data_IF_138493917049
#
_entry.id   IF_138493917049
#
_cell.length_a   1.000
_cell.length_b   1.000
_cell.length_c   1.000
_cell.angle_alpha   90.00
_cell.angle_beta   90.00
_cell.angle_gamma   90.00
#
_symmetry.space_group_name_H-M   'P 1'
#
loop_
_entity.id
_entity.type
_entity.pdbx_description
1 polymer ?
#
# COMPACT_ATOMS: atom_id res chain seq x y z
N UNK A 1 -8.70 41.04 -0.34
CA UNK A 1 -8.75 39.43 -0.52
C UNK A 1 -8.60 38.98 0.30
N UNK A 2 -8.87 38.46 0.92
CA UNK A 2 -9.08 37.57 2.49
C UNK A 2 -9.15 36.12 2.22
N UNK A 3 -7.61 35.59 2.22
CA UNK A 3 -7.94 33.84 2.22
C UNK A 3 -7.50 33.52 3.76
N UNK A 4 -9.42 33.28 3.75
CA UNK A 4 -9.50 32.66 5.41
C UNK A 4 -8.82 31.11 5.15
N UNK A 5 -7.50 31.54 6.24
CA UNK A 5 -6.43 30.09 6.85
C UNK A 5 -7.55 29.70 7.78
N UNK A 6 -8.75 28.93 7.56
CA UNK A 6 -9.11 27.36 8.48
C UNK A 6 -8.40 26.19 7.85
N UNK A 7 -6.90 25.87 7.78
CA UNK A 7 -5.87 24.79 8.48
C UNK A 7 -7.22 24.01 9.29
N UNK A 8 -7.67 23.42 9.42
CA UNK A 8 -8.56 22.46 10.76
C UNK A 8 -7.00 21.90 11.34
N UNK A 9 -6.61 21.88 12.85
CA UNK A 9 -5.74 20.84 13.13
C UNK A 9 -6.17 19.52 12.90
N UNK A 10 -4.73 19.07 12.36
CA UNK A 10 -5.08 17.33 11.63
C UNK A 10 -5.61 16.27 12.86
N UNK A 11 -4.86 17.13 14.22
CA UNK A 11 -5.24 15.98 15.35
C UNK A 11 -6.72 16.29 15.67
N UNK A 12 -7.47 17.53 15.28
CA UNK A 12 -8.87 17.45 15.46
C UNK A 12 -10.12 17.60 14.90
N UNK A 13 -9.34 16.90 13.05
CA UNK A 13 -10.70 16.24 12.49
C UNK A 13 -11.39 15.75 12.56
N UNK A 14 -12.58 15.36 12.13
CA UNK A 14 -13.41 14.21 12.90
C UNK A 14 -14.00 13.39 11.56
N UNK A 15 -13.72 12.36 11.32
CA UNK A 15 -14.43 12.06 10.21
C UNK A 15 -15.04 10.64 10.43
N UNK A 16 -16.03 10.55 9.42
CA UNK A 16 -17.17 9.71 9.91
C UNK A 16 -16.67 8.15 9.50
N UNK A 17 -15.75 7.92 9.03
CA UNK A 17 -15.46 6.62 8.60
C UNK A 17 -13.99 6.92 8.61
N UNK A 18 -13.29 5.89 9.30
CA UNK A 18 -11.68 5.25 8.52
C UNK A 18 -11.39 3.99 8.07
N UNK A 19 -11.04 3.94 7.30
CA UNK A 19 -10.24 3.16 6.62
C UNK A 19 -9.51 2.74 6.65
N UNK A 20 -8.94 1.38 6.89
CA UNK A 20 -7.26 0.88 7.44
C UNK A 20 -6.92 0.02 6.17
N UNK A 21 -6.18 0.44 5.49
CA UNK A 21 -5.45 -0.55 4.06
C UNK A 21 -6.21 0.38 3.05
N UNK A 22 -5.00 0.65 2.23
CA UNK A 22 -5.51 1.09 0.60
C UNK A 22 -5.38 0.13 -0.63
N UNK A 23 -5.43 -1.00 0.07
CA UNK A 23 -5.60 -2.06 -0.70
C UNK A 23 -6.79 -2.17 -1.86
N UNK A 24 -7.36 -2.61 -2.65
CA UNK A 24 -7.99 -2.99 -3.28
C UNK A 24 -9.68 -3.00 -2.84
N UNK A 25 -9.78 -3.68 -1.86
CA UNK A 25 -10.95 -3.41 -0.57
C UNK A 25 -11.26 -2.17 -0.14
N UNK A 26 -10.08 -1.87 0.20
CA UNK A 26 -9.95 -0.93 1.17
C UNK A 26 -10.25 0.97 0.31
N UNK A 27 -9.57 0.97 -1.22
CA UNK A 27 -9.70 1.71 -1.93
C UNK A 27 -11.26 2.13 -2.18
N UNK A 28 -11.75 0.48 -2.84
CA UNK A 28 -13.20 1.13 -3.00
C UNK A 28 -13.67 1.35 -2.47
N UNK A 29 -14.13 0.82 -0.74
CA UNK A 29 -14.84 1.40 0.72
C UNK A 29 -14.11 2.70 0.81
N UNK A 30 -13.08 3.16 0.55
CA UNK A 30 -13.34 4.91 0.46
C UNK A 30 -13.13 5.40 -0.21
N UNK A 31 -13.99 5.13 -1.48
CA UNK A 31 -14.28 5.63 -2.67
C UNK A 31 -16.01 5.67 -2.43
N UNK A 32 -16.33 4.74 -2.35
CA UNK A 32 -18.19 4.70 -2.16
C UNK A 32 -18.33 5.61 -1.11
N UNK A 33 -17.68 5.01 0.51
CA UNK A 33 -18.05 6.14 1.18
C UNK A 33 -18.01 7.56 1.17
N UNK A 34 -16.75 8.11 0.56
CA UNK A 34 -16.02 9.45 0.10
C UNK A 34 -17.51 9.96 -0.71
N UNK A 35 -18.15 9.20 -1.97
CA UNK A 35 -18.80 9.53 -2.95
C UNK A 35 -20.45 9.16 -2.71
N UNK A 36 -20.57 8.80 -1.20
CA UNK A 36 -21.87 9.14 -0.54
C UNK A 36 -22.01 10.46 0.27
N UNK A 37 -20.76 11.14 0.27
CA UNK A 37 -20.44 12.48 0.86
C UNK A 37 -19.92 12.01 2.34
N UNK A 38 -19.44 11.25 2.99
CA UNK A 38 -18.85 10.84 3.99
C UNK A 38 -17.18 11.73 3.80
N UNK A 39 -16.96 12.15 5.27
CA UNK A 39 -15.32 12.40 5.46
C UNK A 39 -14.78 11.11 5.70
N UNK A 40 -13.95 10.50 5.00
CA UNK A 40 -13.21 9.54 5.03
C UNK A 40 -11.48 9.72 5.55
N UNK A 41 -10.98 9.06 6.27
CA UNK A 41 -9.75 9.09 6.58
C UNK A 41 -9.12 7.80 6.16
N UNK A 42 -8.05 7.49 5.03
CA UNK A 42 -7.62 6.53 4.63
C UNK A 42 -6.23 6.33 5.20
N UNK A 43 -5.53 5.15 6.13
CA UNK A 43 -4.44 5.22 6.43
C UNK A 43 -4.29 3.85 5.51
N UNK A 44 -2.69 3.77 5.44
CA UNK A 44 -2.25 3.00 4.47
C UNK A 44 -0.83 2.99 5.22
N UNK A 45 -0.32 1.88 5.76
CA UNK A 45 1.26 1.50 6.00
C UNK A 45 2.41 1.64 5.37
N UNK A 46 2.09 0.70 4.23
CA UNK A 46 3.18 1.36 2.76
C UNK A 46 3.68 2.41 2.40
N UNK A 47 3.85 2.48 1.41
CA UNK A 47 4.71 3.61 1.02
C UNK A 47 3.31 4.21 -0.25
N UNK A 48 3.72 5.24 -0.66
CA UNK A 48 3.23 5.79 -1.86
C UNK A 48 3.45 5.40 -3.05
N UNK A 49 2.79 4.25 -3.92
CA UNK A 49 3.36 3.62 -5.31
C UNK A 49 2.54 4.45 -5.97
N UNK A 50 3.42 4.45 -7.05
CA UNK A 50 2.99 4.50 -9.16
C UNK A 50 2.74 3.80 -9.41
N UNK A 51 1.75 4.19 -10.27
CA UNK A 51 0.82 2.81 -11.20
C UNK A 51 2.22 1.93 -12.18
N UNK A 52 3.45 2.60 -12.41
CA UNK A 52 4.62 2.56 -13.08
C UNK A 52 5.75 1.95 -12.05
N UNK A 53 5.15 1.51 -10.96
CA UNK A 53 5.94 0.39 -10.38
C UNK A 53 4.85 -0.94 -10.51
N UNK A 54 4.04 -0.93 -10.78
CA UNK A 54 3.37 -2.40 -10.85
C UNK A 54 4.19 -3.14 -11.84
N UNK A 55 4.14 -4.25 -11.92
CA UNK A 55 5.40 -5.49 -12.46
C UNK A 55 4.84 -7.33 -12.93
N UNK A 56 3.35 -6.91 -11.67
CA UNK A 56 2.62 -8.24 -12.04
C UNK A 56 2.74 -8.87 -13.81
N UNK A 57 2.14 -7.52 -14.57
CA UNK A 57 2.43 -7.66 -15.86
C UNK A 57 3.58 -8.32 -16.70
N UNK A 58 4.53 -7.90 -15.83
CA UNK A 58 6.28 -8.07 -16.93
C UNK A 58 6.09 -9.60 -17.35
N UNK A 59 6.48 -10.42 -18.48
CA UNK A 59 7.21 -11.44 -17.98
C UNK A 59 8.49 -11.78 -17.17
N UNK A 60 8.24 -12.64 -17.77
CA UNK A 60 9.16 -13.58 -15.97
C UNK A 60 10.73 -13.28 -17.00
N UNK A 61 11.01 -13.36 -17.99
CA UNK A 61 12.35 -13.70 -19.13
C UNK A 61 12.54 -11.90 -18.84
N UNK A 62 11.88 -11.02 -18.35
CA UNK A 62 12.26 -9.61 -18.16
C UNK A 62 13.22 -9.17 -16.68
N UNK A 63 12.28 -9.91 -15.95
CA UNK A 63 12.68 -10.01 -14.48
C UNK A 63 14.36 -10.76 -14.43
N UNK A 64 15.06 -9.85 -13.29
CA UNK A 64 16.02 -9.82 -13.25
C UNK A 64 16.77 -11.58 -12.70
N UNK A 65 15.63 -12.28 -12.53
CA UNK A 65 16.15 -13.52 -11.37
C UNK A 65 14.78 -14.65 -12.22
N UNK A 66 13.98 -13.93 -13.30
CA UNK A 66 13.24 -14.75 -14.24
C UNK A 66 12.16 -15.60 -12.86
N UNK A 67 11.75 -14.47 -11.84
CA UNK A 67 10.54 -15.30 -10.69
C UNK A 67 11.26 -16.04 -9.62
N UNK A 68 12.45 -16.54 -9.76
CA UNK A 68 13.62 -17.20 -8.51
C UNK A 68 14.55 -16.19 -7.76
N UNK A 69 14.13 -14.80 -7.21
CA UNK A 69 14.84 -14.21 -6.69
C UNK A 69 15.17 -14.73 -5.64
N UNK A 70 16.57 -14.96 -5.25
CA UNK A 70 17.02 -14.88 -3.77
C UNK A 70 17.10 -14.10 -2.83
N UNK A 71 16.81 -12.74 -3.06
CA UNK A 71 16.55 -11.95 -2.19
C UNK A 71 15.48 -11.96 -1.72
N UNK A 72 13.99 -12.88 -2.03
CA UNK A 72 12.95 -12.84 -1.35
C UNK A 72 13.15 -13.81 -0.34
N UNK A 73 13.97 -14.61 -0.22
CA UNK A 73 14.25 -15.85 0.83
C UNK A 73 15.71 -15.29 1.88
N UNK A 74 16.20 -14.33 1.26
CA UNK A 74 17.08 -13.77 2.10
C UNK A 74 16.86 -12.40 3.03
N UNK A 75 15.85 -11.27 3.04
CA UNK A 75 14.85 -10.40 3.16
C UNK A 75 13.61 -10.49 4.17
N UNK A 76 12.65 -11.76 3.33
CA UNK A 76 11.10 -11.83 3.76
C UNK A 76 11.24 -13.47 3.63
N UNK A 77 11.85 -13.82 5.10
CA UNK A 77 11.79 -15.65 5.58
C UNK A 77 10.34 -15.97 5.78
N UNK A 78 9.72 -15.02 6.17
CA UNK A 78 8.41 -15.05 7.03
C UNK A 78 7.16 -14.86 5.45
N UNK A 79 7.53 -13.40 5.06
CA UNK A 79 6.50 -13.00 3.70
C UNK A 79 6.67 -14.14 2.40
N UNK A 80 8.03 -14.87 2.34
CA UNK A 80 7.90 -16.17 1.08
C UNK A 80 6.95 -17.01 1.72
N UNK A 81 5.91 -17.57 2.50
CA UNK A 81 5.36 -18.00 2.94
C UNK A 81 4.05 -18.30 2.09
N UNK A 82 3.68 -16.91 1.91
CA UNK A 82 3.04 -16.84 1.04
C UNK A 82 3.36 -16.85 -0.65
N UNK A 83 2.22 -17.21 -1.13
CA UNK A 83 1.97 -18.13 -2.33
C UNK A 83 2.35 -16.39 -2.88
N UNK A 84 1.34 -15.55 -3.34
CA UNK A 84 1.90 -14.17 -3.61
C UNK A 84 2.96 -13.39 -3.41
N UNK A 85 4.18 -13.05 -2.76
CA UNK A 85 5.34 -12.86 -2.49
C UNK A 85 6.02 -13.50 -3.41
N UNK A 86 6.50 -12.71 -4.87
CA UNK A 86 7.13 -13.22 -5.29
C UNK A 86 8.14 -11.71 -6.19
N UNK A 87 8.78 -12.22 -6.69
CA UNK A 87 9.75 -11.30 -7.83
C UNK A 87 9.56 -9.99 -7.97
N UNK A 88 8.16 -10.01 -8.80
CA UNK A 88 7.33 -9.20 -9.36
C UNK A 88 6.75 -7.86 -8.03
N UNK A 89 6.69 -8.27 -7.09
CA UNK A 89 6.01 -7.87 -6.12
C UNK A 89 6.24 -7.20 -4.56
N UNK A 90 7.76 -8.47 -4.22
CA UNK A 90 7.64 -8.60 -3.15
C UNK A 90 8.00 -7.70 -2.01
N UNK A 91 8.41 -6.24 -2.81
CA UNK A 91 8.57 -4.80 -1.88
C UNK A 91 7.20 -4.29 -1.57
N UNK A 92 6.12 -4.95 -1.87
CA UNK A 92 4.68 -4.64 -1.08
C UNK A 92 4.28 -5.87 -0.29
N UNK A 93 5.54 -6.58 0.47
CA UNK A 93 5.31 -7.13 1.39
C UNK A 93 6.22 -6.50 2.71
N UNK A 94 5.89 -6.53 3.75
CA UNK A 94 6.74 -6.05 4.93
C UNK A 94 8.48 -6.90 4.73
N UNK A 95 9.87 -5.71 4.81
CA UNK A 95 10.67 -6.51 4.78
C UNK A 95 10.97 -7.28 6.35
N UNK A 96 10.97 -8.17 6.67
CA UNK A 96 11.16 -9.20 7.72
C UNK A 96 12.50 -8.55 8.57
N UNK A 97 13.42 -8.55 8.23
CA UNK A 97 14.86 -7.69 8.57
C UNK A 97 14.84 -6.55 9.21
N UNK A 98 13.87 -5.77 8.98
CA UNK A 98 13.55 -4.29 9.03
C UNK A 98 12.54 -4.38 10.32
N UNK A 99 11.11 -5.69 10.14
CA UNK A 99 9.97 -5.76 10.82
C UNK A 99 10.07 -6.62 12.21
N UNK A 100 11.08 -6.91 12.75
CA UNK A 100 11.41 -8.45 13.11
C UNK A 100 9.49 -8.60 14.31
N UNK A 101 9.18 -9.51 14.23
CA UNK A 101 7.82 -9.99 14.78
C UNK A 101 8.19 -11.69 16.05
#
# INVERSE_FOLDING_TARGET
MIWNIFQQDPLTQVYDAIVVGSGATGGWAAKVLSEAGLKVALLEAGRAVSPTEFTEHTPAFKLKYRDHSPEIVRTRPIQKQCYACMEYNYEWFVNDLENPY
#
